data_IF_949124191069
#
_entry.id   IF_949124191069
#
_cell.length_a   1.000
_cell.length_b   1.000
_cell.length_c   1.000
_cell.angle_alpha   90.00
_cell.angle_beta   90.00
_cell.angle_gamma   90.00
#
_symmetry.space_group_name_H-M   'P 1'
#
loop_
_entity.id
_entity.type
_entity.pdbx_description
1 polymer ?
#
# COMPACT_ATOMS: atom_id res chain seq x y z
N UNK A 1 2.73 6.84 8.09
CA UNK A 1 2.29 5.67 9.05
C UNK A 1 1.45 5.39 10.27
N UNK A 2 1.33 6.63 10.55
CA UNK A 2 0.31 6.80 11.96
C UNK A 2 -0.91 6.43 11.98
N UNK A 3 -1.73 6.09 11.27
CA UNK A 3 -2.68 5.83 10.90
C UNK A 3 -2.93 4.34 9.96
N UNK A 4 -2.01 3.72 9.78
CA UNK A 4 -1.60 2.50 9.25
C UNK A 4 -1.30 1.44 10.09
N UNK A 5 -0.72 1.70 11.43
CA UNK A 5 0.21 0.86 12.72
C UNK A 5 -1.05 0.08 13.59
N UNK A 6 -2.08 -0.05 13.06
CA UNK A 6 -2.93 -1.18 14.16
C UNK A 6 -2.67 -2.65 13.12
N UNK A 7 -2.10 -2.83 12.24
CA UNK A 7 -3.13 -4.01 11.25
C UNK A 7 -1.52 -4.71 11.17
N UNK A 8 -1.83 -5.63 11.60
CA UNK A 8 -0.51 -6.79 11.15
C UNK A 8 -0.84 -7.45 9.71
N UNK A 9 -0.11 -6.36 8.92
CA UNK A 9 0.21 -7.06 7.29
C UNK A 9 1.59 -6.59 7.14
N UNK A 10 1.68 -7.69 6.06
CA UNK A 10 3.12 -7.58 5.47
C UNK A 10 2.90 -6.41 3.77
N UNK A 11 2.01 -6.39 3.68
CA UNK A 11 1.56 -5.48 2.35
C UNK A 11 -0.17 -4.94 2.74
N UNK A 12 0.01 -3.33 2.27
CA UNK A 12 -1.67 -2.85 2.04
C UNK A 12 -1.46 -2.60 0.41
N UNK A 13 -3.07 -2.68 -0.26
CA UNK A 13 -3.26 -2.26 -1.13
C UNK A 13 -3.75 -1.19 -1.66
N UNK A 14 -3.38 -0.35 -2.31
CA UNK A 14 -4.09 1.35 -2.35
C UNK A 14 -4.93 1.49 -3.62
N UNK A 15 -6.20 1.26 -3.04
CA UNK A 15 -7.10 1.63 -4.14
C UNK A 15 -7.57 2.82 -4.06
N UNK A 16 -6.99 3.87 -3.53
CA UNK A 16 -6.88 5.25 -3.76
C UNK A 16 -6.42 5.92 -4.51
N UNK A 17 -5.92 7.19 -4.37
CA UNK A 17 -4.90 8.09 -5.28
C UNK A 17 -3.61 7.21 -5.48
N UNK A 18 -2.99 6.94 -6.58
CA UNK A 18 -2.32 6.30 -7.14
C UNK A 18 -0.80 6.95 -6.59
N UNK A 19 -0.67 8.93 -6.91
CA UNK A 19 0.09 9.24 -5.83
C UNK A 19 0.52 8.90 -4.35
N UNK A 20 -0.19 8.47 -3.54
CA UNK A 20 0.15 8.52 -2.06
C UNK A 20 1.60 6.98 -2.30
N UNK A 21 1.37 6.23 -3.13
CA UNK A 21 2.96 5.29 -3.24
C UNK A 21 4.12 6.15 -3.48
N UNK A 22 4.26 7.32 -3.86
CA UNK A 22 5.34 8.51 -3.88
C UNK A 22 5.72 8.39 -2.74
N UNK A 23 4.81 8.99 -1.78
CA UNK A 23 5.12 9.10 -0.25
C UNK A 23 5.89 7.56 0.16
N UNK A 24 6.74 7.99 1.87
CA UNK A 24 7.28 6.88 2.51
C UNK A 24 6.72 6.25 3.41
N UNK A 25 6.63 4.80 3.36
CA UNK A 25 5.68 4.25 4.28
C UNK A 25 6.77 2.94 4.64
N UNK A 26 6.81 2.73 5.96
CA UNK A 26 7.40 1.64 6.62
C UNK A 26 6.91 0.30 5.94
N UNK A 27 5.79 -0.14 5.56
CA UNK A 27 4.85 -1.07 4.96
C UNK A 27 4.83 -0.76 3.28
N UNK A 28 5.07 -2.01 2.58
CA UNK A 28 4.81 -1.93 1.26
C UNK A 28 3.14 -1.66 1.11
N UNK A 29 2.83 -0.76 -0.11
CA UNK A 29 1.77 -0.25 -0.87
C UNK A 29 2.07 -0.57 -1.92
N UNK A 30 0.77 -1.33 -2.39
CA UNK A 30 0.72 -1.52 -3.98
C UNK A 30 -0.36 -0.98 -4.50
N UNK A 31 -0.35 -0.45 -5.65
CA UNK A 31 -1.49 0.15 -6.69
C UNK A 31 -2.40 -1.03 -6.62
N UNK A 32 -3.74 -1.08 -7.03
CA UNK A 32 -4.92 -2.13 -7.35
C UNK A 32 -4.59 -2.41 -8.05
N UNK A 33 -4.12 -1.81 -9.05
CA UNK A 33 -3.59 -1.81 -10.91
C UNK A 33 -2.56 -2.97 -11.05
N UNK A 34 -1.44 -2.77 -10.25
CA UNK A 34 0.05 -3.72 -10.01
C UNK A 34 -0.72 -4.96 -9.16
N UNK A 35 -1.47 -4.93 -8.81
CA UNK A 35 -2.07 -6.47 -8.23
C UNK A 35 -1.86 -7.90 -8.94
N UNK A 36 -2.27 -7.50 -10.45
CA UNK A 36 -2.56 -8.35 -11.14
C UNK A 36 -1.12 -8.99 -11.94
N UNK A 37 -0.27 -8.16 -11.58
CA UNK A 37 1.72 -8.51 -12.28
C UNK A 37 1.87 -9.53 -10.88
N UNK A 38 1.15 -9.71 -9.68
CA UNK A 38 1.58 -10.47 -8.69
C UNK A 38 1.09 -11.64 -8.42
N UNK A 39 -0.27 -12.14 -8.97
CA UNK A 39 -1.04 -13.00 -8.47
C UNK A 39 -0.99 -13.91 -9.92
#
# INVERSE_FOLDING_TARGET
DSNLLGFEVDAFINTACPRINEDEFSKVIINADEVEYIL
#
